data_IF_640526445202
#
_entry.id   IF_640526445202
#
_cell.length_a   1.000
_cell.length_b   1.000
_cell.length_c   1.000
_cell.angle_alpha   90.00
_cell.angle_beta   90.00
_cell.angle_gamma   90.00
#
_symmetry.space_group_name_H-M   'P 1'
#
loop_
_entity.id
_entity.type
_entity.pdbx_description
1 polymer ?
#
# COMPACT_ATOMS: atom_id res chain seq x y z
N UNK A 1 -3.77 -39.40 7.01
CA UNK A 1 -4.64 -38.17 6.92
C UNK A 1 -4.44 -37.11 7.77
N UNK A 2 -4.53 -37.23 9.10
CA UNK A 2 -3.97 -36.00 9.85
C UNK A 2 -3.05 -35.10 9.98
N UNK A 3 -1.66 -35.52 9.19
CA UNK A 3 -0.68 -34.26 8.84
C UNK A 3 -1.67 -33.27 7.38
N UNK A 4 -2.65 -34.23 6.47
CA UNK A 4 -2.83 -33.35 5.15
C UNK A 4 -4.39 -32.44 5.95
N UNK A 5 -4.86 -32.73 6.84
CA UNK A 5 -5.89 -31.91 7.86
C UNK A 5 -5.62 -30.76 8.14
N UNK A 6 -4.31 -30.35 8.81
CA UNK A 6 -3.48 -29.97 9.90
C UNK A 6 -2.87 -28.67 8.88
N UNK A 7 -2.05 -29.90 7.65
CA UNK A 7 -1.51 -28.28 6.44
C UNK A 7 -2.73 -27.74 5.89
N UNK A 8 -4.04 -28.56 5.25
CA UNK A 8 -5.02 -27.77 5.11
C UNK A 8 -5.63 -26.59 6.09
N UNK A 9 -5.87 -26.58 7.79
CA UNK A 9 -6.30 -26.01 8.15
C UNK A 9 -4.98 -24.59 8.33
N UNK A 10 -3.50 -24.73 8.03
CA UNK A 10 -2.73 -23.76 8.43
C UNK A 10 -3.17 -22.97 7.00
N UNK A 11 -3.56 -23.63 6.02
CA UNK A 11 -3.28 -22.65 4.58
C UNK A 11 -4.60 -21.67 4.92
N UNK A 12 -5.89 -22.30 4.93
CA UNK A 12 -7.11 -21.51 5.12
C UNK A 12 -7.12 -20.55 5.79
N UNK A 13 -6.40 -20.67 7.40
CA UNK A 13 -5.94 -19.73 7.96
C UNK A 13 -5.45 -18.91 7.47
N UNK A 14 -3.65 -19.27 6.93
CA UNK A 14 -2.49 -18.14 6.05
C UNK A 14 -3.44 -17.25 5.41
N UNK A 15 -4.24 -18.03 4.70
CA UNK A 15 -5.12 -17.23 3.24
C UNK A 15 -5.97 -16.26 3.74
N UNK A 16 -6.76 -16.60 4.98
CA UNK A 16 -7.63 -15.96 5.76
C UNK A 16 -7.12 -14.67 6.32
N UNK A 17 -6.01 -14.38 6.84
CA UNK A 17 -5.12 -13.59 7.02
C UNK A 17 -4.52 -12.70 6.26
N UNK A 18 -4.49 -13.04 4.73
CA UNK A 18 -3.88 -12.19 3.85
C UNK A 18 -4.70 -11.31 3.65
N UNK A 19 -6.06 -11.58 3.16
CA UNK A 19 -7.07 -11.65 2.65
C UNK A 19 -7.79 -10.49 3.30
N UNK A 20 -7.96 -10.22 4.80
CA UNK A 20 -7.70 -9.49 5.67
C UNK A 20 -7.14 -8.75 5.63
N UNK A 21 -5.42 -8.87 5.28
CA UNK A 21 -4.59 -7.93 5.63
C UNK A 21 -4.80 -6.87 3.82
N UNK A 22 -4.97 -7.98 2.76
CA UNK A 22 -5.45 -6.88 1.61
C UNK A 22 -6.97 -6.09 1.94
N UNK A 23 -8.10 -6.49 2.45
CA UNK A 23 -8.98 -5.81 2.80
C UNK A 23 -8.77 -4.84 3.55
N UNK A 24 -7.85 -4.70 4.75
CA UNK A 24 -7.48 -3.48 5.55
C UNK A 24 -6.51 -2.65 4.98
N UNK A 25 -5.96 -2.92 3.70
CA UNK A 25 -4.82 -1.79 3.50
C UNK A 25 -5.87 -1.41 2.25
N UNK A 26 -6.77 -1.36 1.44
CA UNK A 26 -7.84 -1.31 0.92
C UNK A 26 -8.92 -0.70 0.68
N UNK A 27 -9.96 -1.17 1.90
CA UNK A 27 -11.45 -0.90 2.43
C UNK A 27 -11.11 0.67 2.56
N UNK A 28 -10.25 1.17 3.39
CA UNK A 28 -10.13 2.38 4.49
C UNK A 28 -9.95 3.33 3.42
N UNK A 29 -8.67 3.23 2.81
CA UNK A 29 -8.49 4.42 1.36
C UNK A 29 -10.11 4.38 0.11
N UNK A 30 -10.46 3.31 -0.20
CA UNK A 30 -11.80 3.17 -0.94
C UNK A 30 -12.91 3.96 -0.03
N UNK A 31 -13.68 3.57 0.97
CA UNK A 31 -14.35 3.71 2.20
C UNK A 31 -14.44 5.93 1.98
N UNK A 32 -12.93 5.90 2.26
CA UNK A 32 -12.70 7.69 2.46
C UNK A 32 -13.16 8.07 1.37
N UNK A 33 -12.56 7.64 -0.19
CA UNK A 33 -12.96 8.11 -0.99
C UNK A 33 -14.25 7.98 -1.81
N UNK A 34 -15.24 6.98 -1.34
CA UNK A 34 -16.94 7.12 -1.37
C UNK A 34 -17.07 8.56 -0.94
N UNK A 35 -16.57 8.37 0.52
CA UNK A 35 -16.94 9.09 1.67
C UNK A 35 -16.81 10.61 0.95
N UNK A 36 -15.77 10.87 0.42
CA UNK A 36 -15.60 12.15 -0.26
C UNK A 36 -16.46 12.07 -1.61
N UNK A 37 -16.64 11.57 -2.72
CA UNK A 37 -17.36 11.86 -3.60
C UNK A 37 -18.97 11.73 -3.00
N UNK A 38 -19.87 11.23 -1.92
CA UNK A 38 -20.96 11.50 -1.51
C UNK A 38 -21.42 13.03 -0.76
N UNK A 39 -19.81 13.57 -0.33
CA UNK A 39 -20.13 14.96 0.55
C UNK A 39 -20.14 15.81 -0.63
N UNK A 40 -19.01 15.87 -1.70
CA UNK A 40 -19.29 17.00 -3.30
C UNK A 40 -20.42 16.57 -3.65
N UNK A 41 -21.02 15.66 -3.63
CA UNK A 41 -22.40 15.47 -4.40
C UNK A 41 -23.52 15.81 -3.52
N UNK A 42 -23.67 16.52 -2.07
CA UNK A 42 -24.16 16.94 -1.34
C UNK A 42 -25.30 16.10 -0.36
N UNK A 43 -25.09 14.66 -0.50
CA UNK A 43 -25.82 13.41 -0.37
C UNK A 43 -25.51 13.71 1.37
N UNK A 44 -24.21 14.06 1.96
CA UNK A 44 -23.54 13.71 3.39
C UNK A 44 -23.39 15.02 3.88
N UNK A 45 -23.14 15.77 5.16
CA UNK A 45 -22.69 17.03 5.61
C UNK A 45 -21.54 16.39 5.65
N UNK A 46 -20.42 17.64 5.38
CA UNK A 46 -19.11 17.92 5.56
C UNK A 46 -18.80 17.84 6.74
N UNK A 47 -19.52 18.48 7.82
CA UNK A 47 -19.28 18.30 9.02
C UNK A 47 -18.45 16.68 9.85
N UNK A 48 -19.16 15.56 8.96
CA UNK A 48 -18.51 14.80 9.55
C UNK A 48 -16.61 14.59 9.64
N UNK A 49 -16.28 15.22 8.53
CA UNK A 49 -14.60 15.23 8.16
C UNK A 49 -13.84 16.29 9.59
N UNK A 50 -14.67 17.33 9.91
CA UNK A 50 -14.37 18.09 11.11
C UNK A 50 -14.04 17.88 12.14
N UNK A 51 -14.84 16.71 12.52
CA UNK A 51 -15.01 16.20 14.06
C UNK A 51 -13.90 15.44 14.85
N UNK A 52 -13.37 16.45 15.61
CA UNK A 52 -12.43 15.94 16.80
C UNK A 52 -10.84 15.68 16.96
N UNK A 53 -10.12 15.86 17.48
CA UNK A 53 -8.35 15.27 17.66
C UNK A 53 -8.20 14.25 17.29
N UNK A 54 -9.39 13.13 17.37
CA UNK A 54 -8.46 11.55 16.71
C UNK A 54 -8.63 11.39 14.99
N UNK A 55 -9.25 12.64 14.38
CA UNK A 55 -9.19 12.45 13.16
C UNK A 55 -8.09 13.15 12.48
N UNK A 56 -6.42 13.14 12.97
CA UNK A 56 -5.76 13.34 12.65
C UNK A 56 -4.24 12.48 11.45
N UNK A 57 -4.99 11.01 12.02
CA UNK A 57 -4.54 10.31 11.14
C UNK A 57 -5.04 9.75 9.81
N UNK A 58 -6.72 10.11 10.56
CA UNK A 58 -7.89 9.87 9.39
C UNK A 58 -7.73 11.25 8.37
N UNK A 59 -7.74 12.29 8.64
CA UNK A 59 -6.85 13.45 7.73
C UNK A 59 -6.00 13.36 7.00
N UNK A 60 -5.09 12.43 7.29
CA UNK A 60 -3.82 12.39 6.13
C UNK A 60 -4.29 11.64 5.32
N UNK A 61 -4.90 10.35 5.78
CA UNK A 61 -5.36 9.52 4.80
C UNK A 61 -6.50 9.63 4.09
N UNK A 62 -6.95 10.51 4.19
CA UNK A 62 -7.91 11.31 3.70
C UNK A 62 -6.78 12.24 2.39
N UNK A 63 -6.31 12.62 2.81
CA UNK A 63 -5.27 13.60 1.98
C UNK A 63 -4.93 12.94 0.50
N UNK A 64 -4.10 11.50 1.42
CA UNK A 64 -3.53 10.33 0.45
C UNK A 64 -4.62 10.17 -0.60
N UNK A 65 -5.60 9.65 0.24
CA UNK A 65 -7.03 8.94 -1.24
C UNK A 65 -7.70 9.86 -2.07
N UNK A 66 -7.61 11.34 -1.73
CA UNK A 66 -7.56 12.21 -2.86
C UNK A 66 -7.02 12.72 -4.48
N UNK A 67 -5.25 12.24 -3.64
CA UNK A 67 -4.72 12.29 -4.82
C UNK A 67 -4.25 11.18 -5.55
N UNK A 68 -5.16 11.27 -6.37
CA UNK A 68 -5.19 10.12 -7.84
C UNK A 68 -3.68 9.76 -8.25
N UNK A 69 -2.78 10.01 -8.18
CA UNK A 69 -1.13 10.02 -8.57
C UNK A 69 -1.24 8.42 -7.67
N UNK A 70 -1.74 9.26 -6.08
CA UNK A 70 -0.93 8.01 -5.21
C UNK A 70 -1.99 6.57 -4.93
N UNK A 71 -3.44 6.92 -5.01
CA UNK A 71 -4.31 6.31 -4.52
C UNK A 71 -4.06 5.03 -5.31
N UNK A 72 -4.02 5.39 -6.76
CA UNK A 72 -4.28 4.14 -7.66
C UNK A 72 -3.01 3.18 -7.57
N UNK A 73 -1.86 3.65 -7.66
CA UNK A 73 -0.70 2.04 -7.35
C UNK A 73 -0.72 1.66 -6.07
N UNK A 74 -1.18 2.90 -4.93
CA UNK A 74 -1.77 1.88 -3.35
C UNK A 74 -3.05 1.04 -3.24
N UNK A 75 -3.70 1.18 -4.58
CA UNK A 75 -5.18 0.27 -4.32
C UNK A 75 -4.66 -0.71 -5.37
N UNK A 76 -4.36 -0.56 -6.45
CA UNK A 76 -3.76 -1.66 -7.78
C UNK A 76 -2.90 -2.31 -6.92
N UNK A 77 -1.80 -2.13 -6.50
CA UNK A 77 -1.02 -3.05 -6.03
C UNK A 77 -1.19 -4.22 -5.06
N UNK A 78 -2.30 -4.44 -4.24
CA UNK A 78 -3.00 -4.87 -3.07
C UNK A 78 -3.57 -6.32 -3.85
N UNK A 79 -4.22 -5.35 -4.83
CA UNK A 79 -5.24 -6.04 -6.18
C UNK A 79 -4.31 -6.91 -7.03
N UNK A 80 -3.34 -6.41 -7.40
CA UNK A 80 -2.58 -7.13 -8.01
C UNK A 80 -1.94 -8.22 -7.49
N UNK A 81 -1.54 -8.09 -6.43
CA UNK A 81 -1.37 -9.33 -5.34
C UNK A 81 -2.16 -10.55 -5.29
N UNK A 82 -3.63 -10.51 -5.34
CA UNK A 82 -4.84 -11.04 -5.69
C UNK A 82 -4.60 -11.99 -7.26
N UNK A 83 -4.49 -11.59 -7.98
CA UNK A 83 -4.68 -12.43 -8.83
C UNK A 83 -3.08 -12.34 -10.17
N UNK A 84 -2.43 -11.05 -9.91
CA UNK A 84 -1.20 -11.01 -10.91
C UNK A 84 0.00 -12.05 -10.09
N UNK A 85 0.90 -12.86 -10.93
CA UNK A 85 2.29 -13.29 -10.60
C UNK A 85 2.81 -12.65 -9.73
N UNK A 86 3.07 -13.41 -8.68
CA UNK A 86 3.83 -12.74 -7.62
C UNK A 86 5.36 -12.50 -8.12
N UNK A 87 5.87 -13.67 -8.33
CA UNK A 87 7.79 -13.82 -9.33
C UNK A 87 7.37 -15.06 -10.15
N UNK A 88 8.31 -14.71 -11.36
CA UNK A 88 8.64 -16.14 -12.17
C UNK A 88 10.39 -15.74 -11.89
N UNK A 89 10.46 -17.39 -12.49
CA UNK A 89 11.83 -17.97 -12.25
C UNK A 89 12.23 -19.02 -12.46
N UNK A 90 13.23 -19.82 -11.61
CA UNK A 90 13.90 -21.03 -11.21
C UNK A 90 13.34 -21.25 -9.51
N UNK A 91 12.27 -22.14 -9.55
CA UNK A 91 11.61 -22.26 -8.09
C UNK A 91 12.21 -23.49 -7.52
N UNK A 92 13.12 -24.24 -8.50
CA UNK A 92 13.39 -25.62 -8.34
C UNK A 92 14.48 -26.19 -9.11
N UNK A 93 15.63 -26.20 -8.54
CA UNK A 93 17.11 -26.14 -9.52
C UNK A 93 16.64 -27.21 -10.81
N UNK A 94 16.60 -26.51 -12.07
CA UNK A 94 16.80 -26.96 -13.42
C UNK A 94 15.20 -26.22 -14.13
N UNK A 95 13.96 -25.66 -12.95
CA UNK A 95 12.95 -25.24 -13.19
C UNK A 95 12.17 -24.43 -13.15
N UNK A 96 12.02 -23.74 -14.49
CA UNK A 96 11.56 -22.90 -14.40
C UNK A 96 9.11 -22.09 -13.87
N UNK A 97 8.83 -21.94 -13.62
CA UNK A 97 8.02 -21.47 -13.23
C UNK A 97 7.27 -20.19 -13.04
N UNK A 98 6.34 -19.91 -12.58
CA UNK A 98 5.69 -18.63 -12.29
C UNK A 98 4.42 -19.13 -11.37
N UNK A 99 4.84 -18.40 -9.83
CA UNK A 99 4.03 -18.25 -8.76
C UNK A 99 2.82 -17.35 -8.57
N UNK A 100 1.92 -18.12 -8.22
CA UNK A 100 0.32 -16.85 -8.05
C UNK A 100 0.09 -17.15 -6.59
N UNK A 101 -0.64 -16.19 -5.95
CA UNK A 101 -1.05 -16.15 -4.90
C UNK A 101 -2.02 -17.76 -4.56
N UNK A 102 -2.60 -18.28 -5.56
CA UNK A 102 -3.70 -19.58 -5.28
C UNK A 102 -2.54 -20.92 -5.94
N UNK A 103 -1.56 -20.63 -6.33
CA UNK A 103 -0.75 -22.02 -6.62
C UNK A 103 0.35 -21.19 -7.38
N UNK A 104 1.56 -22.14 -7.86
CA UNK A 104 2.85 -21.75 -8.61
C UNK A 104 2.50 -23.45 -9.77
N UNK A 105 2.57 -22.44 -11.31
CA UNK A 105 2.70 -23.30 -12.92
C UNK A 105 4.29 -23.76 -12.75
N UNK A 106 4.62 -25.06 -12.53
CA UNK A 106 6.08 -25.04 -12.56
C UNK A 106 6.09 -26.55 -13.96
N UNK A 107 6.68 -25.65 -15.12
CA UNK A 107 6.73 -26.71 -16.29
C UNK A 107 5.61 -27.39 -16.60
N UNK A 108 4.52 -26.78 -16.98
CA UNK A 108 3.14 -26.78 -17.12
C UNK A 108 2.37 -27.69 -16.19
N UNK A 109 2.70 -27.91 -15.11
CA UNK A 109 1.66 -28.60 -13.82
C UNK A 109 1.17 -27.45 -12.80
N UNK A 110 0.20 -28.11 -12.08
CA UNK A 110 -0.01 -26.91 -11.06
C UNK A 110 -0.01 -27.11 -9.84
N UNK A 111 0.85 -26.36 -9.23
CA UNK A 111 1.12 -26.90 -7.74
C UNK A 111 0.23 -26.33 -6.96
N UNK A 112 -0.73 -26.25 -5.89
CA UNK A 112 -1.64 -25.47 -5.32
C UNK A 112 -1.02 -24.82 -4.36
N UNK A 113 -0.97 -23.52 -4.04
CA UNK A 113 -0.25 -22.80 -2.82
C UNK A 113 -0.33 -23.06 -1.43
N UNK A 114 0.60 -23.38 -0.94
CA UNK A 114 0.66 -23.27 0.37
C UNK A 114 0.66 -22.78 1.75
N UNK A 115 0.58 -22.93 2.97
CA UNK A 115 0.65 -21.60 4.20
C UNK A 115 1.89 -21.08 3.74
N UNK A 116 2.80 -21.38 3.30
CA UNK A 116 4.20 -20.31 3.43
C UNK A 116 3.95 -19.26 2.07
N UNK A 117 3.12 -19.57 1.13
CA UNK A 117 3.10 -18.21 0.21
C UNK A 117 2.10 -17.43 0.83
N UNK A 118 0.68 -17.67 1.27
CA UNK A 118 0.27 -16.97 1.84
C UNK A 118 0.80 -15.99 3.33
N UNK A 119 1.78 -16.76 4.00
CA UNK A 119 2.83 -16.57 5.19
C UNK A 119 3.37 -15.30 4.70
N UNK A 120 4.00 -14.94 3.64
CA UNK A 120 4.89 -14.42 2.27
C UNK A 120 3.99 -13.38 2.39
N UNK A 121 3.00 -13.39 1.34
CA UNK A 121 1.86 -12.52 1.17
C UNK A 121 1.45 -11.49 2.28
N UNK A 122 1.41 -11.79 3.21
CA UNK A 122 0.86 -11.41 4.83
C UNK A 122 2.03 -10.67 5.30
N UNK A 123 3.60 -10.87 5.53
CA UNK A 123 4.37 -10.34 5.64
C UNK A 123 4.66 -9.02 5.11
N UNK A 124 4.53 -9.14 3.68
CA UNK A 124 4.52 -7.96 2.32
C UNK A 124 3.61 -6.91 3.01
N UNK A 125 2.02 -7.78 3.17
CA UNK A 125 1.02 -6.47 3.30
C UNK A 125 1.44 -6.06 4.88
N UNK A 126 1.71 -6.29 5.88
CA UNK A 126 2.17 -5.73 7.19
C UNK A 126 3.66 -5.33 7.82
N UNK A 127 4.69 -5.75 6.55
CA UNK A 127 6.00 -5.23 6.65
C UNK A 127 5.69 -4.38 5.36
N UNK A 128 5.18 -3.99 4.45
CA UNK A 128 5.45 -2.98 3.31
C UNK A 128 4.38 -2.37 3.20
N UNK A 129 3.59 -2.83 2.63
CA UNK A 129 1.88 -2.10 2.56
C UNK A 129 1.45 -1.28 3.59
N UNK A 130 1.01 -1.73 4.09
CA UNK A 130 0.32 -1.16 5.61
C UNK A 130 1.48 0.19 6.16
N UNK A 131 2.36 -0.14 6.29
CA UNK A 131 3.38 1.09 6.70
C UNK A 131 3.71 2.12 5.45
N UNK A 132 3.89 1.65 4.19
CA UNK A 132 3.91 2.76 2.82
C UNK A 132 2.69 3.87 3.27
N UNK A 133 1.67 2.64 3.59
CA UNK A 133 0.36 3.88 3.39
C UNK A 133 0.34 4.98 4.15
N UNK A 134 0.60 4.51 5.31
CA UNK A 134 1.08 5.46 6.57
C UNK A 134 2.02 6.35 6.55
N UNK A 135 3.59 5.83 6.13
CA UNK A 135 4.21 6.90 5.73
C UNK A 135 4.13 8.02 4.52
N UNK A 136 3.87 7.60 3.38
CA UNK A 136 2.92 8.16 2.44
C UNK A 136 2.33 9.36 2.79
N UNK A 137 1.28 9.11 3.53
CA UNK A 137 0.06 9.89 3.88
C UNK A 137 1.19 11.17 5.23
N UNK A 138 2.14 10.46 5.60
CA UNK A 138 2.54 11.71 6.43
C UNK A 138 3.81 12.64 5.70
N UNK A 139 4.15 12.24 4.40
CA UNK A 139 5.01 12.94 3.48
C UNK A 139 4.11 13.74 2.70
N UNK A 140 2.46 13.34 2.55
CA UNK A 140 1.74 14.58 1.43
C UNK A 140 1.44 15.24 2.35
N UNK A 141 1.04 14.89 3.54
CA UNK A 141 0.64 15.63 4.65
C UNK A 141 1.46 16.85 5.14
N UNK A 142 3.00 16.72 5.55
CA UNK A 142 3.70 17.79 5.28
C UNK A 142 4.07 18.57 4.02
N UNK A 143 3.95 18.14 2.99
CA UNK A 143 3.99 18.56 1.53
C UNK A 143 2.97 19.94 1.45
N UNK A 144 1.20 19.22 1.92
CA UNK A 144 0.15 19.95 1.80
C UNK A 144 0.37 21.24 2.70
N UNK A 145 0.97 21.25 3.94
CA UNK A 145 1.57 22.10 5.02
C UNK A 145 2.10 22.90 4.44
N UNK A 146 3.53 22.76 3.92
CA UNK A 146 4.33 23.53 3.00
C UNK A 146 3.36 24.34 2.25
N UNK A 147 2.72 24.24 1.46
CA UNK A 147 2.02 24.74 0.21
C UNK A 147 1.23 25.77 0.61
N UNK A 148 0.28 25.49 1.84
CA UNK A 148 -0.35 26.33 2.36
C UNK A 148 0.10 27.55 3.42
N UNK A 149 0.81 27.30 4.38
CA UNK A 149 1.94 28.20 4.99
C UNK A 149 2.87 28.67 4.36
N UNK A 150 3.53 28.57 3.04
CA UNK A 150 4.31 29.53 2.24
C UNK A 150 5.75 29.26 2.98
N UNK A 151 5.97 28.33 3.88
CA UNK A 151 7.53 28.61 4.33
C UNK A 151 8.40 27.19 3.94
N UNK A 152 9.51 27.77 3.49
CA UNK A 152 10.51 26.43 3.30
C UNK A 152 10.40 25.48 4.64
N UNK A 153 10.46 24.56 4.22
CA UNK A 153 10.81 22.90 5.42
C UNK A 153 12.39 23.23 6.28
N UNK A 154 12.09 23.43 7.41
CA UNK A 154 12.98 22.69 8.31
C UNK A 154 13.58 21.81 7.76
N UNK A 155 15.21 21.17 7.79
CA UNK A 155 15.65 20.20 7.57
C UNK A 155 15.67 18.61 8.50
N UNK A 156 15.37 19.77 9.94
CA UNK A 156 14.74 18.27 11.17
C UNK A 156 13.82 18.01 10.45
N UNK A 157 12.56 18.99 10.21
CA UNK A 157 11.29 18.58 9.56
C UNK A 157 10.94 17.67 8.19
N UNK A 158 11.94 17.54 7.14
CA UNK A 158 11.99 16.81 6.58
C UNK A 158 12.51 15.82 6.78
N UNK A 159 13.89 15.97 7.25
CA UNK A 159 14.59 14.47 7.79
C UNK A 159 13.42 13.68 8.44
N UNK A 160 12.47 13.76 9.82
CA UNK A 160 12.34 13.39 10.47
C UNK A 160 10.97 12.55 9.55
N UNK A 161 10.41 12.86 8.52
CA UNK A 161 9.05 12.21 8.13
C UNK A 161 9.78 11.81 6.91
N UNK A 162 11.08 11.76 6.11
CA UNK A 162 11.31 10.90 5.37
C UNK A 162 12.41 9.99 5.53
N UNK A 163 12.89 10.05 6.88
CA UNK A 163 14.01 8.42 7.52
C UNK A 163 12.83 7.43 7.00
N UNK A 164 11.75 7.03 7.64
CA UNK A 164 10.45 6.17 7.80
C UNK A 164 10.50 5.58 6.33
N UNK A 165 10.60 6.17 5.54
CA UNK A 165 10.44 5.71 3.64
C UNK A 165 12.04 4.92 3.50
N UNK A 166 12.81 5.72 3.88
CA UNK A 166 14.19 4.91 3.89
C UNK A 166 14.46 4.17 4.24
N UNK A 167 14.36 3.92 5.44
CA UNK A 167 14.05 2.28 6.16
C UNK A 167 13.51 1.64 5.68
N UNK A 168 12.05 1.82 5.67
CA UNK A 168 11.25 0.88 5.02
C UNK A 168 12.04 0.40 3.43
N UNK A 169 12.69 0.55 2.71
CA UNK A 169 13.13 0.91 0.93
C UNK A 169 14.31 -0.10 1.79
N UNK A 170 14.96 0.41 2.50
CA UNK A 170 16.03 -0.20 2.38
C UNK A 170 15.73 -1.74 3.41
N UNK A 171 15.01 -1.94 4.19
CA UNK A 171 14.27 -3.31 4.58
C UNK A 171 13.95 -3.97 3.50
N UNK A 172 13.23 -3.37 2.38
CA UNK A 172 12.83 -4.51 1.17
C UNK A 172 13.22 -4.74 0.62
N UNK A 173 15.12 -3.70 0.38
CA UNK A 173 15.77 -4.17 -0.69
C UNK A 173 16.50 -5.42 -0.21
N UNK A 174 16.72 -5.23 1.23
CA UNK A 174 17.34 -6.71 1.63
C UNK A 174 16.21 -7.78 1.61
N UNK A 175 15.21 -7.71 1.66
CA UNK A 175 14.35 -8.75 1.07
C UNK A 175 14.56 -9.44 -0.15
N UNK A 176 14.26 -8.30 -1.11
CA UNK A 176 14.69 -8.50 -2.49
C UNK A 176 15.79 -9.20 -2.90
N UNK A 177 17.29 -8.74 -1.98
CA UNK A 177 18.38 -9.28 -2.25
C UNK A 177 18.41 -11.08 -1.89
N UNK A 178 17.93 -11.22 -0.51
CA UNK A 178 17.68 -12.62 0.09
C UNK A 178 16.64 -13.50 -0.84
N UNK A 179 15.86 -13.04 -1.52
CA UNK A 179 14.66 -13.56 -2.41
C UNK A 179 15.86 -14.00 -3.78
N UNK A 180 16.05 -12.96 -3.89
CA UNK A 180 17.21 -13.44 -5.22
C UNK A 180 18.23 -14.60 -5.34
N UNK A 181 19.42 -14.21 -3.96
CA UNK A 181 19.84 -15.38 -3.63
C UNK A 181 19.45 -16.51 -3.45
N UNK A 182 17.90 -16.69 -3.36
CA UNK A 182 17.55 -18.02 -3.41
C UNK A 182 16.78 -18.45 -4.37
N UNK A 183 16.42 -17.75 -4.90
CA UNK A 183 15.69 -18.29 -6.58
C UNK A 183 15.99 -17.78 -7.79
N UNK A 184 17.28 -17.35 -7.38
CA UNK A 184 18.00 -16.98 -8.40
C UNK A 184 17.64 -15.60 -9.03
N UNK A 185 18.31 -15.06 -10.53
CA UNK A 185 18.68 -13.62 -10.85
C UNK A 185 17.20 -13.20 -11.66
N UNK A 186 16.81 -14.34 -12.35
CA UNK A 186 15.14 -14.45 -13.41
C UNK A 186 14.10 -13.76 -12.45
N UNK A 187 14.14 -14.82 -10.59
CA UNK A 187 12.72 -14.72 -10.18
C UNK A 187 13.20 -13.20 -9.55
N UNK A 188 14.25 -12.51 -9.30
CA UNK A 188 15.09 -11.16 -8.90
C UNK A 188 14.44 -9.98 -10.01
N UNK A 189 14.71 -10.65 -11.29
CA UNK A 189 14.24 -8.97 -11.96
C UNK A 189 12.64 -9.00 -12.31
N UNK A 190 12.12 -10.62 -12.44
CA UNK A 190 10.80 -11.02 -12.59
C UNK A 190 9.97 -11.27 -11.28
N UNK A 191 10.10 -10.80 -10.04
CA UNK A 191 9.24 -10.69 -8.98
C UNK A 191 8.63 -9.45 -8.53
N UNK A 192 7.87 -9.57 -9.46
CA UNK A 192 6.75 -8.31 -9.18
C UNK A 192 6.56 -7.81 -7.59
N UNK A 193 5.93 -8.93 -6.42
CA UNK A 193 5.73 -9.27 -5.13
C UNK A 193 6.69 -8.24 -4.76
N UNK A 194 8.00 -8.54 -4.87
CA UNK A 194 9.56 -8.19 -3.93
C UNK A 194 10.14 -6.81 -4.82
N UNK A 195 10.73 -6.76 -5.49
CA UNK A 195 11.81 -5.77 -6.50
C UNK A 195 10.96 -4.75 -7.15
N UNK A 196 9.62 -5.02 -7.89
CA UNK A 196 8.55 -3.87 -8.01
C UNK A 196 7.78 -3.50 -6.90
N UNK A 197 8.10 -3.66 -5.73
CA UNK A 197 7.65 -3.04 -4.83
C UNK A 197 8.46 -2.00 -3.90
N UNK A 198 9.48 -2.57 -4.28
CA UNK A 198 11.13 -1.54 -4.41
C UNK A 198 10.58 -0.10 -5.13
N UNK A 199 10.49 -0.57 -6.22
CA UNK A 199 10.42 0.57 -7.86
C UNK A 199 9.37 1.53 -7.17
N UNK A 200 8.33 0.94 -6.95
CA UNK A 200 6.98 1.58 -6.42
C UNK A 200 7.22 2.35 -5.58
N UNK A 201 7.90 1.78 -4.53
CA UNK A 201 7.86 3.22 -3.33
C UNK A 201 8.84 4.23 -3.27
N UNK A 202 9.48 4.00 -4.35
CA UNK A 202 10.88 5.20 -4.89
C UNK A 202 9.47 5.85 -5.57
N UNK A 203 9.43 5.54 -6.54
CA UNK A 203 8.14 6.32 -7.17
C UNK A 203 7.21 7.19 -6.91
N UNK A 204 6.80 6.42 -5.70
CA UNK A 204 5.55 7.12 -4.85
C UNK A 204 5.77 8.48 -4.16
N UNK A 205 7.46 7.90 -3.37
CA UNK A 205 8.13 8.56 -2.20
C UNK A 205 8.47 9.90 -3.66
N UNK A 206 8.90 9.59 -4.64
CA UNK A 206 9.25 11.11 -5.49
C UNK A 206 8.13 11.51 -5.90
N UNK A 207 7.09 10.92 -6.32
CA UNK A 207 5.87 11.64 -6.94
C UNK A 207 5.20 12.36 -5.77
N UNK A 208 5.33 11.75 -4.31
CA UNK A 208 4.61 12.54 -3.13
C UNK A 208 5.19 13.78 -2.93
N UNK A 209 6.55 14.04 -3.08
CA UNK A 209 7.15 15.12 -2.40
C UNK A 209 7.20 16.36 -4.08
N UNK A 210 6.77 16.27 -5.07
CA UNK A 210 6.85 16.94 -6.15
C UNK A 210 5.33 17.27 -6.33
N UNK A 211 4.18 16.66 -5.78
CA UNK A 211 3.09 16.80 -5.65
C UNK A 211 3.19 18.93 -5.71
N UNK A 212 1.89 19.65 -6.61
CA UNK A 212 1.70 20.23 -7.26
C UNK A 212 0.38 20.93 -5.80
N UNK A 213 0.02 21.75 -5.73
CA UNK A 213 -0.95 22.42 -5.21
C UNK A 213 -2.27 22.23 -5.68
N UNK A 214 -2.67 21.83 -6.94
CA UNK A 214 -3.87 21.88 -7.57
C UNK A 214 -4.08 20.59 -7.11
N UNK A 215 -3.51 19.06 -7.05
CA UNK A 215 -3.81 18.29 -6.48
C UNK A 215 -4.40 17.89 -5.22
N UNK A 216 -4.19 19.11 -4.05
CA UNK A 216 -5.19 19.40 -3.25
C UNK A 216 -6.14 19.77 -3.08
N UNK A 217 -6.16 20.55 -4.24
CA UNK A 217 -7.53 21.59 -4.67
C UNK A 217 -9.17 20.88 -3.89
N UNK A 218 -9.48 19.46 -4.87
CA UNK A 218 -10.08 18.76 -3.50
C UNK A 218 -10.62 18.38 -2.61
N UNK A 219 -9.35 17.98 -2.03
CA UNK A 219 -9.71 18.22 -0.03
C UNK A 219 -9.69 19.61 0.35
N UNK A 220 -9.26 20.53 -0.02
CA UNK A 220 -9.74 22.05 0.21
C UNK A 220 -10.94 22.38 0.46
N UNK A 221 -11.67 21.92 -0.91
CA UNK A 221 -13.02 22.52 -1.14
C UNK A 221 -13.85 22.18 0.14
N UNK A 222 -13.73 20.60 0.39
CA UNK A 222 -14.66 20.08 1.50
C UNK A 222 -14.12 20.15 3.07
N UNK A 223 -13.06 21.24 2.75
CA UNK A 223 -12.93 21.39 4.14
C UNK A 223 -13.82 22.88 4.29
N UNK A 224 -13.30 23.68 3.12
CA UNK A 224 -14.26 25.32 2.90
C UNK A 224 -15.53 24.96 2.93
N UNK A 225 -16.23 23.67 2.75
CA UNK A 225 -17.60 23.25 2.97
C UNK A 225 -17.87 23.18 4.34
N UNK A 226 -17.20 21.88 4.94
CA UNK A 226 -17.55 21.81 6.78
C UNK A 226 -17.41 22.59 7.22
N UNK A 227 -16.47 24.04 7.17
CA UNK A 227 -16.18 25.08 7.96
C UNK A 227 -17.57 26.31 7.61
N UNK A 228 -18.03 26.11 6.32
CA UNK A 228 -19.06 26.70 6.14
C UNK A 228 -21.10 26.05 6.71
N UNK A 229 -21.01 24.94 6.87
CA UNK A 229 -21.59 24.43 7.39
C UNK A 229 -21.72 24.21 9.28
N UNK A 230 -20.31 24.89 9.76
CA UNK A 230 -20.34 24.96 10.93
C UNK A 230 -20.74 26.30 11.53
N UNK A 231 -20.71 27.10 10.73
CA UNK A 231 -21.81 28.47 11.04
C UNK A 231 -23.29 28.86 11.26
N UNK A 232 -23.68 27.42 10.76
CA UNK A 232 -25.44 27.53 10.63
C UNK A 232 -25.63 26.63 11.93
#
# INVERSE_FOLDING_TARGET
MGRIVLTANLTSFAQSMFGFCIFLAVFPLCLLRLIHWYIIRGKLPATLVLTRKYFMGLRRLWLLSTVDRLFYPLVLYPLYLTFGPWFAGEIIDGYTGVTFAWGSVISGRYIPAGALTYGYGFLQMVLYQIPLVFVLSGITHQRYEQLCAGKPLTLKKFLRTNVPIFVLICIMTMFAIYFGVGYGVTAFFLGPLRTYSVVLAVVLWYHALKLPKESFKRAEQIWSLAATQQIH
#
